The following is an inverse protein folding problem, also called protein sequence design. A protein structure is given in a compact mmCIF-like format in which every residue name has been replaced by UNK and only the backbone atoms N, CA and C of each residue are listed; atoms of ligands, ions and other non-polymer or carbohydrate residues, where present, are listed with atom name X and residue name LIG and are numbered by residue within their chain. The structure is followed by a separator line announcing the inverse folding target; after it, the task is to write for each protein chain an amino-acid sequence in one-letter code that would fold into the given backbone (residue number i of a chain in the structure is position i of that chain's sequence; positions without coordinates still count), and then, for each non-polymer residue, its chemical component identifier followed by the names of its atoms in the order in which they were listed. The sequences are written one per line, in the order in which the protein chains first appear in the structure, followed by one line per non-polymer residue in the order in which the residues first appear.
data_IF_424072173735
#
_entry.id   IF_424072173735
#
_cell.length_a   1.000
_cell.length_b   1.000
_cell.length_c   1.000
_cell.angle_alpha   90.00
_cell.angle_beta   90.00
_cell.angle_gamma   90.00
#
_symmetry.space_group_name_H-M   'P 1'
#
loop_
_entity.id
_entity.type
_entity.pdbx_description
1 polymer ?
#
# COMPACT_ATOMS: atom_id res chain seq x y z
N UNK A 1 0.29 1.01 2.32
CA UNK A 1 -0.62 2.43 2.70
C UNK A 1 -1.06 2.23 4.16
N UNK A 2 -0.80 3.07 5.04
CA UNK A 2 -1.09 3.36 6.56
C UNK A 2 -2.60 3.52 6.82
N UNK A 3 -3.19 2.35 7.80
CA UNK A 3 -3.74 1.67 8.34
C UNK A 3 -5.22 1.08 6.93
N UNK A 4 -4.49 1.00 5.55
CA UNK A 4 -5.14 0.01 4.99
C UNK A 4 -4.09 -0.88 3.99
N UNK A 5 -3.16 -1.47 4.37
CA UNK A 5 -2.34 -2.75 4.09
C UNK A 5 -1.77 -3.49 5.00
N UNK A 6 -2.60 -3.44 5.77
CA UNK A 6 -2.42 -4.81 6.59
C UNK A 6 -2.83 -6.10 5.73
N UNK A 7 -2.33 -6.91 7.03
CA UNK A 7 -2.24 -8.54 6.26
C UNK A 7 -3.63 -8.81 5.79
N UNK A 8 -4.68 -8.73 6.24
CA UNK A 8 -6.12 -9.46 5.24
C UNK A 8 -6.10 -8.36 3.87
N UNK A 9 -5.77 -7.43 3.80
CA UNK A 9 -5.85 -6.81 2.35
C UNK A 9 -4.48 -6.76 1.65
N UNK A 10 -3.05 -7.19 2.21
CA UNK A 10 -2.71 -7.69 1.35
C UNK A 10 -2.50 -9.18 0.87
N UNK A 11 -3.34 -10.19 1.44
CA UNK A 11 -3.34 -11.22 0.85
C UNK A 11 -5.02 -11.41 -0.13
N UNK A 12 -5.21 -9.98 0.36
CA UNK A 12 -6.58 -9.94 -0.55
C UNK A 12 -6.05 -9.13 -2.35
N UNK A 13 -4.75 -8.17 -2.08
CA UNK A 13 -4.40 -7.76 -3.22
C UNK A 13 -3.17 -9.19 -4.03
N UNK A 14 -2.73 -9.76 -3.24
CA UNK A 14 -1.96 -10.96 -3.92
C UNK A 14 -3.05 -12.03 -4.94
N UNK A 15 -4.39 -11.96 -4.05
CA UNK A 15 -4.93 -13.33 -4.71
C UNK A 15 -5.18 -12.73 -6.08
N UNK A 16 -5.84 -11.11 -6.06
CA UNK A 16 -6.08 -10.47 -6.83
C UNK A 16 -4.70 -10.20 -7.65
N UNK A 17 -3.59 -11.10 -8.37
CA UNK A 17 -2.25 -10.50 -9.01
C UNK A 17 -1.45 -9.43 -8.62
N UNK A 18 -1.10 -8.53 -7.59
CA UNK A 18 -0.24 -8.13 -6.97
C UNK A 18 1.05 -9.12 -6.39
N UNK A 19 1.95 -9.25 -7.41
CA UNK A 19 3.40 -9.95 -7.22
C UNK A 19 4.08 -9.25 -5.76
N UNK A 20 3.97 -8.35 -5.38
CA UNK A 20 4.44 -7.94 -4.06
C UNK A 20 4.29 -6.94 -3.24
N UNK A 21 3.87 -6.92 -2.07
CA UNK A 21 3.31 -6.02 -1.05
C UNK A 21 3.89 -5.29 -0.28
N UNK A 22 3.48 -4.14 0.42
CA UNK A 22 4.28 -3.35 1.20
C UNK A 22 3.70 -3.36 2.53
N UNK A 23 4.57 -3.54 3.76
CA UNK A 23 3.80 -2.75 5.02
C UNK A 23 3.29 -1.29 4.90
N UNK A 24 2.47 -1.25 5.97
CA UNK A 24 2.00 0.27 6.55
C UNK A 24 3.88 0.44 6.95
N UNK A 25 3.77 2.09 6.95
CA UNK A 25 5.27 2.56 7.06
C UNK A 25 5.47 2.60 8.23
N UNK A 26 6.67 2.02 8.53
CA UNK A 26 7.58 2.04 10.15
C UNK A 26 8.72 2.87 10.50
N UNK A 27 7.70 3.42 11.76
CA UNK A 27 8.68 4.34 12.30
C UNK A 27 9.75 4.01 13.15
N UNK A 28 10.66 4.27 12.57
CA UNK A 28 12.12 4.20 13.21
C UNK A 28 11.89 4.44 14.74
N UNK A 29 11.85 5.39 15.31
CA UNK A 29 12.28 5.46 16.68
C UNK A 29 11.00 5.44 17.40
N UNK A 30 9.86 5.40 16.71
CA UNK A 30 8.52 4.53 17.80
C UNK A 30 8.88 3.38 17.73
N UNK A 31 9.17 2.47 16.88
CA UNK A 31 9.78 0.99 16.78
C UNK A 31 11.18 0.64 17.87
N UNK A 32 11.98 1.79 17.92
CA UNK A 32 12.69 0.89 18.49
C UNK A 32 13.02 1.80 20.15
N UNK A 33 11.78 2.80 20.29
CA UNK A 33 11.82 3.27 21.78
C UNK A 33 10.56 2.06 22.34
N UNK A 34 8.93 1.50 21.71
CA UNK A 34 8.06 0.71 21.74
C UNK A 34 7.96 -0.19 21.79
N UNK A 35 8.54 -0.76 20.66
CA UNK A 35 8.20 -2.36 19.53
C UNK A 35 9.28 -2.97 19.40
N UNK A 36 10.61 -3.22 20.05
CA UNK A 36 11.47 -3.82 19.84
C UNK A 36 11.63 -5.42 19.54
N UNK A 37 10.17 -5.93 19.58
CA UNK A 37 10.05 -7.31 19.29
C UNK A 37 8.81 -7.26 18.12
N UNK A 38 8.77 -6.91 17.19
CA UNK A 38 7.60 -7.05 16.11
C UNK A 38 6.57 -8.43 16.19
N UNK A 39 6.93 -9.28 16.68
CA UNK A 39 6.08 -10.45 16.92
C UNK A 39 5.22 -10.08 17.89
N UNK A 40 5.51 -9.37 19.57
CA UNK A 40 4.57 -9.34 20.57
C UNK A 40 3.75 -7.85 20.50
N UNK A 41 4.47 -7.25 19.32
CA UNK A 41 3.86 -5.49 19.40
C UNK A 41 3.24 -5.72 18.33
N UNK A 42 2.40 -7.06 17.49
CA UNK A 42 1.59 -7.10 16.80
C UNK A 42 1.21 -5.32 15.48
N UNK A 43 2.38 -5.03 15.86
CA UNK A 43 2.39 -3.72 14.92
C UNK A 43 2.55 -4.09 13.16
N UNK A 44 3.15 -5.33 12.78
CA UNK A 44 3.16 -5.79 11.63
C UNK A 44 2.66 -7.40 11.45
N UNK A 45 1.76 -8.02 11.26
CA UNK A 45 1.45 -9.35 10.61
C UNK A 45 1.58 -10.10 9.66
N UNK A 46 2.00 -10.96 9.65
CA UNK A 46 2.40 -11.82 8.12
C UNK A 46 2.38 -12.86 8.26
N UNK A 47 2.62 -13.32 7.25
CA UNK A 47 2.57 -15.40 6.96
C UNK A 47 3.16 -15.30 6.00
N UNK A 48 3.34 -16.73 5.90
CA UNK A 48 4.26 -17.57 5.10
C UNK A 48 3.76 -17.09 3.44
N UNK A 49 2.89 -16.78 3.40
CA UNK A 49 2.10 -16.79 2.00
C UNK A 49 2.20 -15.19 1.86
N UNK A 50 2.40 -14.07 2.75
CA UNK A 50 2.73 -13.12 2.29
C UNK A 50 4.28 -12.99 1.91
N UNK A 51 4.60 -13.12 1.18
CA UNK A 51 6.30 -13.36 0.46
C UNK A 51 5.69 -13.04 -0.94
N UNK A 52 6.27 -12.48 -1.94
CA UNK A 52 7.08 -11.36 -1.21
C UNK A 52 6.82 -10.27 -0.90
N UNK A 53 7.31 -9.91 0.29
CA UNK A 53 7.05 -8.60 1.18
C UNK A 53 7.95 -7.41 1.44
N UNK A 54 7.92 -6.52 0.89
CA UNK A 54 8.57 -5.36 1.47
C UNK A 54 8.23 -4.76 2.35
N UNK A 55 9.11 -4.27 3.35
CA UNK A 55 9.05 -3.23 4.61
C UNK A 55 9.41 -2.08 4.59
N UNK A 56 8.55 -1.31 4.64
CA UNK A 56 9.06 0.22 4.33
C UNK A 56 8.86 1.00 5.72
N UNK A 57 10.11 1.42 5.84
CA UNK A 57 10.94 1.95 7.09
C UNK A 57 10.70 3.80 6.80
N UNK A 58 10.66 4.45 8.45
CA UNK A 58 11.14 5.71 7.83
C UNK A 58 12.09 6.47 9.24
N UNK A 59 12.45 7.23 9.11
CA UNK A 59 13.38 7.89 10.04
C UNK A 59 14.11 9.02 9.29
N UNK A 60 15.28 9.82 10.45
CA UNK A 60 15.92 10.37 9.91
C UNK A 60 17.33 10.78 10.48
N UNK A 61 17.12 9.47 11.31
CA UNK A 61 19.05 9.18 12.29
C UNK A 61 19.03 7.47 11.47
N UNK A 62 20.26 7.97 10.85
CA UNK A 62 21.04 6.71 10.35
C UNK A 62 21.58 5.31 11.32
N UNK A 63 21.76 5.45 12.51
CA UNK A 63 22.07 4.71 13.15
C UNK A 63 20.61 3.70 13.80
N UNK A 64 19.38 4.82 14.01
CA UNK A 64 18.15 3.95 14.05
C UNK A 64 17.71 3.33 12.98
N UNK A 65 17.87 3.71 11.95
CA UNK A 65 17.06 3.44 10.52
C UNK A 65 18.08 2.31 10.41
N UNK A 66 19.03 1.73 10.73
CA UNK A 66 20.00 0.45 10.66
C UNK A 66 19.62 -0.63 11.35
N UNK A 67 19.87 0.26 12.75
CA UNK A 67 19.26 -0.80 13.80
C UNK A 67 17.85 -1.29 13.39
N UNK A 68 16.87 -0.64 13.21
CA UNK A 68 15.29 -0.75 12.85
C UNK A 68 15.58 -2.02 11.72
N UNK A 69 16.27 -1.86 10.72
CA UNK A 69 16.56 -2.68 8.97
C UNK A 69 16.86 -3.94 9.44
N UNK A 70 18.14 -3.74 10.60
CA UNK A 70 19.04 -5.60 10.88
C UNK A 70 17.84 -6.05 11.73
N UNK A 71 17.01 -5.42 12.63
CA UNK A 71 15.68 -6.56 13.29
C UNK A 71 14.68 -6.89 12.27
N UNK A 72 14.53 -5.95 11.36
CA UNK A 72 13.61 -6.21 10.84
C UNK A 72 13.73 -7.20 9.37
N UNK A 73 14.82 -7.29 8.72
CA UNK A 73 15.19 -8.15 8.07
C UNK A 73 14.91 -9.41 7.49
N UNK A 74 14.64 -10.44 8.77
CA UNK A 74 14.54 -11.41 9.17
C UNK A 74 12.73 -11.46 8.48
N UNK A 75 11.91 -11.13 8.33
CA UNK A 75 10.86 -11.27 8.47
C UNK A 75 10.39 -10.15 6.87
N UNK A 76 10.38 -10.05 6.17
CA UNK A 76 10.43 -9.33 4.88
C UNK A 76 11.75 -9.98 3.86
N UNK A 77 11.61 -9.79 2.64
CA UNK A 77 12.38 -9.97 1.24
C UNK A 77 13.25 -8.68 0.56
N UNK A 78 12.43 -7.25 1.39
CA UNK A 78 13.46 -6.61 1.24
C UNK A 78 13.28 -5.14 2.06
N UNK A 79 13.62 -4.43 2.47
CA UNK A 79 13.64 -2.99 3.67
C UNK A 79 13.73 -2.40 2.16
N UNK A 80 12.50 -1.19 2.59
CA UNK A 80 12.08 0.04 1.65
C UNK A 80 12.36 1.08 2.61
N UNK A 81 13.00 2.28 1.94
CA UNK A 81 13.37 3.55 2.57
C UNK A 81 12.21 4.35 2.30
N UNK A 82 11.78 5.14 2.73
CA UNK A 82 10.51 6.19 2.99
C UNK A 82 10.91 7.18 2.41
N UNK A 83 11.44 7.98 1.13
CA UNK A 83 11.52 8.71 0.90
C UNK A 83 10.58 10.47 0.37
N UNK A 84 9.77 9.86 0.54
CA UNK A 84 8.12 10.72 -0.15
C UNK A 84 8.01 12.16 1.39
N UNK A 85 8.82 12.21 1.96
CA UNK A 85 9.31 13.01 3.01
C UNK A 85 10.59 13.35 2.70
N UNK A 86 10.59 15.10 2.71
CA UNK A 86 11.49 15.92 2.31
C UNK A 86 12.89 15.71 2.82
N UNK A 87 13.91 14.78 2.13
CA UNK A 87 14.92 14.90 2.76
C UNK A 87 16.05 15.25 1.39
N UNK A 88 16.89 16.17 1.42
CA UNK A 88 17.96 16.93 0.48
C UNK A 88 18.77 15.87 -0.51
N UNK A 89 18.60 14.70 0.49
CA UNK A 89 19.68 13.69 -0.12
C UNK A 89 18.80 12.88 -1.61
N UNK A 90 17.29 12.71 -1.30
CA UNK A 90 16.06 12.72 -2.51
C UNK A 90 16.46 13.58 -3.84
N UNK A 91 17.17 14.75 -3.84
CA UNK A 91 17.65 15.41 -4.73
C UNK A 91 18.92 15.37 -5.36
N UNK A 92 19.52 14.72 -4.52
CA UNK A 92 21.20 14.47 -5.14
C UNK A 92 20.98 13.23 -5.90
N UNK A 93 20.13 12.22 -6.61
CA UNK A 93 20.03 11.55 -7.33
C UNK A 93 20.87 9.94 -6.84
N UNK A 94 21.93 9.93 -5.58
CA UNK A 94 22.84 8.92 -5.30
C UNK A 94 22.00 7.62 -5.01
N UNK A 95 20.82 7.25 -5.30
CA UNK A 95 19.89 5.97 -4.84
C UNK A 95 20.90 4.95 -5.13
N UNK A 96 21.23 4.83 -6.28
CA UNK A 96 21.72 3.36 -6.90
C UNK A 96 23.34 3.60 -6.40
N UNK A 97 24.61 4.65 -6.15
CA UNK A 97 25.76 4.46 -5.05
C UNK A 97 25.62 4.04 -4.01
N UNK A 98 23.91 4.70 -3.43
CA UNK A 98 23.99 4.22 -2.07
C UNK A 98 23.66 2.31 -2.11
N UNK A 99 23.60 1.99 -2.99
CA UNK A 99 23.70 0.53 -3.11
C UNK A 99 21.60 0.06 -2.98
N UNK A 100 21.25 0.83 -3.49
CA UNK A 100 19.43 0.35 -3.50
C UNK A 100 19.47 -0.43 -4.88
N UNK A 101 18.54 -1.50 -4.70
CA UNK A 101 18.42 -2.74 -5.81
C UNK A 101 17.04 -2.33 -6.39
N UNK A 102 16.37 -1.19 -6.44
CA UNK A 102 15.45 -0.57 -6.57
C UNK A 102 14.97 0.48 -5.96
N UNK A 103 14.48 1.13 -7.24
CA UNK A 103 13.46 2.62 -6.78
C UNK A 103 11.87 2.51 -6.69
N UNK A 104 11.59 2.77 -6.23
CA UNK A 104 9.95 3.10 -6.86
C UNK A 104 9.75 4.77 -6.80
N UNK A 105 8.94 5.58 -7.69
CA UNK A 105 8.89 6.88 -8.20
C UNK A 105 7.41 6.84 -8.18
N UNK A 106 7.01 7.64 -7.28
CA UNK A 106 5.42 8.41 -7.37
C UNK A 106 5.92 10.22 -7.82
N UNK A 107 5.07 10.11 -9.21
CA UNK A 107 5.32 11.25 -10.44
C UNK A 107 5.13 12.14 -10.11
N UNK A 108 4.89 12.67 -8.50
CA UNK A 108 4.26 13.84 -7.89
C UNK A 108 5.21 14.45 -7.19
N UNK A 109 5.22 15.62 -7.61
CA UNK A 109 6.23 16.73 -6.13
C UNK A 109 5.19 16.27 -4.73
N UNK A 110 5.84 16.66 -3.48
CA UNK A 110 5.63 16.88 -2.59
C UNK A 110 4.24 17.83 -2.25
N UNK A 111 4.58 18.87 -2.81
CA UNK A 111 3.53 19.90 -3.14
C UNK A 111 2.20 19.90 -3.87
N UNK A 112 2.11 18.84 -4.71
CA UNK A 112 0.95 17.87 -5.36
C UNK A 112 -0.05 17.26 -3.94
N UNK A 113 -0.27 17.94 -3.21
CA UNK A 113 -1.63 17.27 -2.13
C UNK A 113 -2.49 17.67 -2.37
N UNK A 114 -3.88 17.13 -1.88
CA UNK A 114 -4.80 17.86 -1.55
C UNK A 114 -5.59 18.18 -2.80
N UNK A 115 -5.97 19.66 -2.85
CA UNK A 115 -6.41 20.23 -3.85
C UNK A 115 -5.72 20.34 -5.50
N UNK A 116 -4.15 20.48 -4.39
CA UNK A 116 -2.90 20.75 -5.77
C UNK A 116 -2.60 19.45 -5.84
N UNK A 117 -3.29 18.26 -6.12
CA UNK A 117 -3.12 16.65 -6.03
C UNK A 117 -2.12 16.74 -7.80
N UNK A 118 -3.38 17.53 -8.54
CA UNK A 118 -2.94 16.93 -10.29
C UNK A 118 -2.52 15.69 -10.60
N UNK A 119 -1.95 15.61 -12.11
CA UNK A 119 -1.66 14.19 -12.93
C UNK A 119 -0.45 14.24 -12.07
N UNK A 120 0.07 13.07 -12.09
CA UNK A 120 1.44 12.12 -11.78
C UNK A 120 1.74 12.42 -13.15
N UNK A 121 3.01 12.98 -13.29
CA UNK A 121 4.24 13.13 -14.37
C UNK A 121 4.88 11.69 -14.82
N UNK A 122 4.26 10.89 -15.39
CA UNK A 122 5.13 9.81 -15.96
C UNK A 122 6.49 10.58 -17.25
N UNK A 123 6.30 11.63 -17.25
CA UNK A 123 7.42 12.43 -18.06
C UNK A 123 8.76 11.94 -17.08
N UNK A 124 8.40 12.62 -16.14
CA UNK A 124 9.46 12.57 -14.65
C UNK A 124 9.90 11.45 -14.55
N UNK A 125 9.33 10.44 -14.59
CA UNK A 125 9.36 8.74 -13.82
C UNK A 125 10.58 8.14 -15.09
N UNK A 126 9.85 8.73 -16.49
CA UNK A 126 10.61 8.05 -17.84
C UNK A 126 11.91 8.65 -17.57
N UNK A 127 12.41 10.14 -16.92
CA UNK A 127 13.68 10.71 -17.33
C UNK A 127 14.04 10.05 -15.90
N UNK A 128 13.65 9.14 -14.71
CA UNK A 128 14.54 8.62 -13.70
C UNK A 128 14.42 7.29 -14.27
N UNK A 129 13.72 6.75 -15.18
CA UNK A 129 14.24 5.12 -15.52
C UNK A 129 15.61 5.33 -16.83
N UNK A 130 15.74 6.12 -17.68
CA UNK A 130 16.57 6.46 -18.64
C UNK A 130 17.92 6.70 -17.49
N UNK A 131 18.11 7.26 -16.66
CA UNK A 131 19.22 7.50 -15.53
C UNK A 131 19.79 6.72 -15.27
N UNK A 132 19.43 5.56 -14.57
CA UNK A 132 19.29 4.59 -13.63
C UNK A 132 19.51 2.96 -14.20
N UNK A 133 20.26 2.59 -13.90
CA UNK A 133 20.56 1.03 -13.75
C UNK A 133 19.71 -0.39 -13.12
N UNK A 134 19.16 0.05 -12.48
CA UNK A 134 18.24 -0.59 -11.59
C UNK A 134 16.68 -0.31 -11.66
N UNK A 135 15.87 -1.39 -11.60
CA UNK A 135 14.90 -1.62 -11.27
C UNK A 135 13.79 -0.24 -11.14
N UNK A 136 13.19 0.52 -11.92
CA UNK A 136 12.58 1.35 -11.42
C UNK A 136 10.59 0.64 -11.58
N UNK A 137 10.23 0.91 -10.41
CA UNK A 137 8.59 1.05 -10.08
C UNK A 137 8.05 2.06 -10.43
N UNK A 138 6.80 2.22 -11.31
CA UNK A 138 6.25 3.65 -11.41
C UNK A 138 5.01 3.50 -10.23
N UNK A 139 5.08 4.88 -9.78
CA UNK A 139 3.84 4.90 -9.35
C UNK A 139 2.72 6.32 -9.22
N UNK A 140 1.66 6.18 -9.51
CA UNK A 140 0.63 7.47 -9.76
C UNK A 140 0.02 7.40 -11.22
N UNK A 141 -0.91 7.53 -10.97
CA UNK A 141 -1.54 7.80 -12.67
C UNK A 141 -2.46 6.75 -12.99
N UNK A 142 -2.21 5.58 -12.11
CA UNK A 142 -2.96 4.56 -12.33
C UNK A 142 -4.33 4.11 -12.44
N UNK A 143 -5.34 4.49 -13.10
CA UNK A 143 -6.89 4.79 -12.31
C UNK A 143 -7.42 3.14 -13.31
N UNK A 144 -7.16 3.18 -14.07
CA UNK A 144 -7.45 1.69 -15.10
C UNK A 144 -6.38 0.97 -14.91
N UNK A 145 -7.02 -0.72 -15.28
CA UNK A 145 -6.08 -1.43 -15.76
C UNK A 145 -5.17 -1.13 -17.02
N UNK A 146 -5.99 -0.83 -17.63
CA UNK A 146 -5.58 0.28 -19.16
C UNK A 146 -3.92 1.13 -19.09
N UNK A 147 -4.26 1.75 -17.80
CA UNK A 147 -3.39 2.49 -17.26
C UNK A 147 -1.68 2.26 -16.96
N UNK A 148 -1.78 0.32 -16.69
CA UNK A 148 -0.77 -0.06 -16.32
C UNK A 148 0.46 -0.15 -17.59
N UNK A 149 -0.35 -0.66 -18.46
CA UNK A 149 0.56 -0.36 -20.01
C UNK A 149 1.03 0.07 -20.91
N UNK A 150 -0.17 1.28 -20.77
CA UNK A 150 0.01 2.83 -20.82
C UNK A 150 1.14 3.43 -20.36
N UNK A 151 1.20 3.17 -18.89
CA UNK A 151 2.60 3.63 -17.71
C UNK A 151 3.57 2.81 -18.64
N UNK A 152 3.87 1.39 -18.68
CA UNK A 152 4.91 0.54 -18.91
C UNK A 152 5.41 1.51 -20.35
N UNK A 153 4.53 1.36 -21.34
CA UNK A 153 4.62 1.81 -22.61
C UNK A 153 5.56 3.19 -23.04
N UNK A 154 5.15 3.86 -21.99
CA UNK A 154 5.52 5.59 -22.02
C UNK A 154 6.80 5.37 -21.06
N UNK A 155 6.74 4.87 -20.34
CA UNK A 155 8.30 5.41 -18.89
C UNK A 155 9.15 4.02 -19.33
N UNK A 156 8.86 2.92 -19.92
CA UNK A 156 9.73 1.74 -20.30
C UNK A 156 10.38 1.27 -18.68
N UNK A 157 9.73 1.37 -17.35
CA UNK A 157 9.92 0.97 -16.39
C UNK A 157 9.78 -0.52 -16.10
N UNK A 158 9.73 -0.50 -14.63
CA UNK A 158 10.19 -2.58 -14.41
C UNK A 158 9.38 -3.18 -14.02
N UNK A 159 8.02 -1.73 -13.81
CA UNK A 159 6.50 -2.55 -13.07
C UNK A 159 6.14 -1.23 -12.67
N UNK A 160 4.50 -1.40 -12.22
CA UNK A 160 3.64 -0.07 -11.13
C UNK A 160 3.72 -0.51 -10.09
N UNK A 161 3.38 0.45 -9.47
CA UNK A 161 2.65 0.20 -7.96
C UNK A 161 1.60 1.19 -8.28
N UNK A 162 0.07 0.35 -7.30
CA UNK A 162 -1.23 0.97 -6.99
C UNK A 162 -1.52 1.18 -6.06
N UNK A 163 -1.44 2.66 -5.44
CA UNK A 163 -1.88 3.20 -4.15
C UNK A 163 -3.35 3.00 -4.13
N UNK A 164 -3.44 3.84 -3.88
CA UNK A 164 -5.16 4.66 -3.50
C UNK A 164 -6.33 3.88 -4.37
N UNK A 165 -5.98 3.78 -5.89
CA UNK A 165 -6.79 3.31 -6.81
C UNK A 165 -7.34 2.06 -6.50
N UNK A 166 -6.04 1.08 -5.89
CA UNK A 166 -6.31 -0.42 -5.39
C UNK A 166 -7.26 -0.39 -4.29
N UNK A 167 -7.51 0.51 -3.67
CA UNK A 167 -8.41 0.37 -2.59
C UNK A 167 -10.11 0.50 -2.89
N UNK A 168 -10.07 1.21 -3.92
CA UNK A 168 -11.33 1.82 -4.32
C UNK A 168 -11.66 0.36 -5.35
N UNK A 169 -10.28 -0.61 -6.20
CA UNK A 169 -10.80 -1.79 -7.17
C UNK A 169 -9.31 -2.43 -6.97
N UNK A 170 -9.76 -3.48 -5.72
CA UNK A 170 -8.34 -4.66 -5.67
C UNK A 170 -8.32 -5.27 -6.92
N UNK A 171 -9.38 -5.16 -8.16
CA UNK A 171 -9.23 -6.42 -9.13
C UNK A 171 -8.14 -5.29 -10.83
N UNK A 172 -7.46 -4.42 -10.26
CA UNK A 172 -7.06 -3.61 -10.85
C UNK A 172 -6.26 -4.58 -11.56
N UNK A 173 -5.37 -5.51 -11.06
CA UNK A 173 -4.25 -6.05 -12.13
C UNK A 173 -4.72 -7.45 -12.46
N UNK A 174 -6.40 -8.15 -12.08
CA UNK A 174 -6.65 -9.30 -12.23
C UNK A 174 -7.72 -9.01 -13.45
N UNK A 175 -7.69 -10.42 -14.10
CA UNK A 175 -9.31 -10.23 -15.56
C UNK A 175 -10.25 -10.92 -14.65
N UNK A 176 -10.01 -11.25 -13.62
CA UNK A 176 -11.86 -11.80 -13.24
C UNK A 176 -11.96 -10.71 -12.88
N UNK A 177 -13.96 -10.76 -12.91
CA UNK A 177 -14.89 -10.28 -12.53
C UNK A 177 -15.26 -10.35 -11.39
N UNK A 178 -15.63 -9.38 -10.76
CA UNK A 178 -16.43 -9.33 -9.20
C UNK A 178 -16.87 -8.03 -9.50
N UNK A 179 -18.37 -8.17 -8.22
CA UNK A 179 -18.72 -7.01 -7.80
C UNK A 179 -17.93 -6.36 -6.68
N UNK A 180 -17.95 -5.35 -6.36
CA UNK A 180 -17.51 -4.65 -4.79
C UNK A 180 -18.12 -5.53 -3.68
N UNK A 181 -19.06 -5.86 -3.80
CA UNK A 181 -19.79 -6.65 -2.48
C UNK A 181 -19.13 -7.89 -1.89
N UNK A 182 -18.82 -8.97 -3.52
CA UNK A 182 -18.16 -9.70 -3.34
C UNK A 182 -16.59 -9.69 -3.16
N UNK A 183 -15.99 -8.79 -3.25
CA UNK A 183 -14.91 -8.53 -3.04
C UNK A 183 -14.64 -7.90 -1.68
N UNK A 184 -15.25 -6.83 -0.65
CA UNK A 184 -15.43 -6.47 0.15
C UNK A 184 -16.00 -7.80 1.15
N UNK A 185 -16.60 -8.51 1.55
CA UNK A 185 -17.18 -10.00 1.35
C UNK A 185 -15.93 -10.83 1.99
N UNK A 186 -14.87 -11.05 0.72
CA UNK A 186 -14.03 -11.78 1.43
C UNK A 186 -12.76 -11.02 1.78
N UNK A 187 -12.43 -9.77 1.77
CA UNK A 187 -12.11 -9.09 2.67
C UNK A 187 -12.27 -9.05 3.93
N UNK A 188 -13.37 -9.23 4.34
CA UNK A 188 -14.11 -9.24 5.74
C UNK A 188 -13.74 -10.80 6.37
N UNK A 189 -13.69 -12.05 5.02
CA UNK A 189 -13.68 -13.41 5.59
C UNK A 189 -11.96 -13.31 6.31
N UNK A 190 -10.99 -12.86 5.23
CA UNK A 190 -9.88 -12.81 5.25
C UNK A 190 -10.13 -11.90 6.60
N UNK A 191 -9.72 -10.73 6.41
CA UNK A 191 -9.84 -9.95 8.24
C UNK A 191 -10.14 -10.54 9.60
N UNK A 192 -11.57 -11.59 9.40
CA UNK A 192 -11.80 -12.39 10.40
C UNK A 192 -10.74 -13.58 11.06
N UNK A 193 -9.96 -13.93 9.60
CA UNK A 193 -8.52 -15.19 9.45
C UNK A 193 -7.50 -14.70 10.15
N UNK A 194 -7.65 -13.31 10.07
CA UNK A 194 -6.13 -12.67 10.31
C UNK A 194 -6.24 -11.89 11.05
N UNK A 195 -7.04 -11.61 12.18
CA UNK A 195 -7.33 -10.97 13.16
C UNK A 195 -5.84 -9.96 13.38
N UNK A 196 -6.45 -8.11 13.09
CA UNK A 196 -5.83 -7.49 13.47
C UNK A 196 -5.71 -6.58 14.28
N UNK A 197 -4.78 -6.09 15.04
CA UNK A 197 -5.14 -4.92 16.19
C UNK A 197 -5.85 -3.66 15.93
N UNK A 198 -6.10 -3.40 14.54
CA UNK A 198 -6.77 -2.22 13.79
C UNK A 198 -8.49 -2.66 13.15
N UNK A 199 -9.04 -3.99 13.54
CA UNK A 199 -10.24 -4.54 13.07
C UNK A 199 -10.80 -3.89 12.92
N UNK A 200 -11.47 -2.97 13.39
CA UNK A 200 -13.28 -2.25 12.86
C UNK A 200 -12.25 -0.78 12.30
N UNK A 201 -11.12 -0.30 12.35
CA UNK A 201 -10.82 0.77 11.96
C UNK A 201 -10.67 0.60 10.31
N UNK A 202 -9.87 -0.44 10.00
CA UNK A 202 -9.30 -0.89 9.09
C UNK A 202 -10.39 -1.43 7.86
N UNK A 203 -11.50 -2.04 8.79
CA UNK A 203 -12.97 -2.52 8.09
C UNK A 203 -13.64 -1.68 7.32
N UNK A 204 -13.56 -0.75 8.33
CA UNK A 204 -14.93 0.55 8.50
C UNK A 204 -13.81 1.44 7.29
N UNK A 205 -12.74 2.01 7.06
CA UNK A 205 -12.08 2.44 6.15
C UNK A 205 -11.95 1.61 4.40
N UNK A 206 -11.65 0.50 4.45
CA UNK A 206 -12.08 -0.09 3.55
C UNK A 206 -13.38 -0.31 2.91
N UNK A 207 -14.59 -0.25 3.80
CA UNK A 207 -16.00 -0.59 3.09
C UNK A 207 -16.31 0.75 2.56
N UNK A 208 -15.62 2.34 3.41
CA UNK A 208 -15.77 3.19 2.33
C UNK A 208 -15.18 3.60 0.80
N UNK A 209 -13.87 2.45 0.37
CA UNK A 209 -13.68 2.17 -0.32
C UNK A 209 -14.03 1.31 -1.66
N UNK A 210 -13.99 0.42 -0.90
CA UNK A 210 -14.48 -0.39 -1.69
C UNK A 210 -16.06 -0.12 -2.40
N UNK A 211 -17.09 -0.18 -1.66
CA UNK A 211 -18.30 0.01 -1.71
C UNK A 211 -18.67 1.22 -2.14
N UNK A 212 -18.00 2.22 -2.44
CA UNK A 212 -17.94 4.04 -2.85
C UNK A 212 -18.96 4.60 -3.49
N UNK A 213 -19.24 3.20 -4.67
CA UNK A 213 -20.35 3.24 -5.74
C UNK A 213 -21.71 3.51 -5.47
N UNK A 214 -21.97 2.16 -4.60
CA UNK A 214 -22.89 2.02 -3.74
C UNK A 214 -23.04 2.84 -2.76
N UNK A 215 -22.09 2.90 -1.80
CA UNK A 215 -22.53 4.44 -0.78
C UNK A 215 -22.92 5.40 -1.51
N UNK A 216 -22.64 6.12 -2.65
CA UNK A 216 -23.14 7.33 -3.54
C UNK A 216 -24.37 6.99 -4.31
N UNK A 217 -25.22 5.93 -4.28
CA UNK A 217 -25.90 5.57 -4.95
C UNK A 217 -27.41 5.36 -4.03
N UNK A 218 -27.02 4.99 -2.42
CA UNK A 218 -27.94 4.37 -1.70
C UNK A 218 -27.20 5.30 -0.40
N UNK A 219 -27.38 6.33 -0.53
CA UNK A 219 -26.90 7.07 0.80
C UNK A 219 -27.20 6.76 2.17
N UNK A 220 -28.03 6.19 2.24
CA UNK A 220 -28.60 5.72 3.43
C UNK A 220 -28.13 4.75 4.00
N UNK A 221 -27.86 4.04 2.96
CA UNK A 221 -26.43 2.77 3.74
C UNK A 221 -25.16 3.39 4.80
N UNK A 222 -25.14 4.28 4.49
CA UNK A 222 -24.01 4.89 5.21
C UNK A 222 -24.32 5.22 6.53
N UNK A 223 -25.39 5.25 7.14
CA UNK A 223 -26.16 4.87 8.35
C UNK A 223 -26.83 3.47 8.92
N UNK A 224 -26.61 2.53 8.41
CA UNK A 224 -26.29 1.32 8.77
C UNK A 224 -25.01 1.06 8.95
N UNK A 225 -24.12 0.94 7.52
CA UNK A 225 -22.55 0.97 8.31
C UNK A 225 -21.88 1.95 9.14
N UNK A 226 -22.14 2.91 9.51
CA UNK A 226 -22.34 3.32 10.90
C UNK A 226 -22.22 3.13 12.04
N UNK A 227 -23.56 1.83 12.50
CA UNK A 227 -24.17 0.89 13.29
C UNK A 227 -23.25 -0.87 13.39
N UNK A 228 -22.70 -0.61 12.21
CA UNK A 228 -21.30 -1.61 12.71
C UNK A 228 -20.60 -1.49 13.78
N UNK A 229 -20.51 -2.09 14.67
CA UNK A 229 -19.87 -2.40 15.78
C UNK A 229 -18.77 -3.59 15.50
N UNK A 230 -18.45 -4.41 14.84
CA UNK A 230 -17.75 -5.86 14.87
C UNK A 230 -17.83 -6.88 13.22
N UNK A 231 -16.80 -7.69 13.11
CA UNK A 231 -17.05 -8.22 11.81
C UNK A 231 -18.68 -9.17 11.77
N UNK A 232 -19.46 -9.45 12.82
CA UNK A 232 -20.18 -10.32 12.21
C UNK A 232 -21.53 -8.52 11.74
N UNK A 233 -21.56 -7.81 12.35
CA UNK A 233 -22.02 -7.05 11.38
C UNK A 233 -22.08 -6.35 10.75
N UNK A 234 -20.57 -6.37 10.29
CA UNK A 234 -20.36 -5.83 8.68
C UNK A 234 -20.54 -6.95 8.29
N UNK A 235 -20.63 -8.30 8.48
CA UNK A 235 -21.14 -9.32 7.08
C UNK A 235 -22.60 -9.81 7.64
N UNK A 236 -23.14 -9.11 8.49
CA UNK A 236 -24.96 -8.66 8.20
C UNK A 236 -24.94 -7.97 7.56
N UNK A 237 -24.28 -6.68 7.51
CA UNK A 237 -24.63 -5.41 6.44
C UNK A 237 -24.26 -5.72 5.13
N UNK A 238 -23.46 -6.45 4.79
CA UNK A 238 -23.41 -6.41 3.25
C UNK A 238 -24.56 -7.07 2.44
N UNK A 239 -25.25 -7.48 3.24
CA UNK A 239 -26.91 -8.67 2.52
C UNK A 239 -28.17 -7.37 2.74
N UNK A 240 -27.27 -6.07 2.20
CA UNK A 240 -28.70 -5.47 2.15
C UNK A 240 -29.45 -5.38 0.96
#
# INVERSE_FOLDING_TARGET
MVGNSELAYRMLARKYGADFCFTEMVNCEIFLKTKQNPISNMWYTTNELDRPLIIQICGHDELKMLQTSLILQNYCDAIDINLGCPQEIARKGYYEKAGAKMITVHGRTREQRGINTGFASWEHIKQIKLNVNIPVIANGGIIYSRHIDECIDYTNCDGIMVAETHLYNPLIFSTIKKSSLEIYEEFLVLHGKYKNKYDLKNIKSHSYKMLQVILKNKPELREELNKCKDLESFLIFINF
#
